data_IF_335337701755
#
_entry.id   IF_335337701755
#
_cell.length_a   1.000
_cell.length_b   1.000
_cell.length_c   1.000
_cell.angle_alpha   90.00
_cell.angle_beta   90.00
_cell.angle_gamma   90.00
#
_symmetry.space_group_name_H-M   'P 1'
#
loop_
_entity.id
_entity.type
_entity.pdbx_description
1 polymer ?
#
# COMPACT_ATOMS: atom_id res chain seq x y z
N UNK A 1 -25.31 43.83 -67.03
CA UNK A 1 -24.08 44.63 -66.71
C UNK A 1 -23.44 44.83 -67.65
N UNK A 2 -22.29 45.72 -67.83
CA UNK A 2 -21.96 45.82 -69.22
C UNK A 2 -20.31 45.47 -68.68
N UNK A 3 -19.81 44.45 -69.08
CA UNK A 3 -18.39 43.69 -68.40
C UNK A 3 -17.60 44.98 -68.63
N UNK A 4 -17.39 45.70 -69.35
CA UNK A 4 -16.43 46.95 -69.47
C UNK A 4 -16.49 48.26 -68.49
N UNK A 5 -17.73 47.86 -67.75
CA UNK A 5 -18.27 49.29 -66.51
C UNK A 5 -17.51 48.48 -65.27
N UNK A 6 -17.77 47.61 -65.00
CA UNK A 6 -17.02 46.96 -64.25
C UNK A 6 -15.50 46.38 -64.32
N UNK A 7 -15.07 46.49 -65.37
CA UNK A 7 -13.52 46.54 -65.32
C UNK A 7 -12.84 47.79 -65.19
N UNK A 8 -13.47 48.45 -65.65
CA UNK A 8 -12.84 49.95 -66.02
C UNK A 8 -13.15 50.64 -64.14
N UNK A 9 -14.48 50.11 -63.36
CA UNK A 9 -14.55 50.62 -61.92
C UNK A 9 -13.06 49.69 -61.27
N UNK A 10 -12.96 48.55 -61.48
CA UNK A 10 -11.96 47.58 -61.02
C UNK A 10 -10.47 48.29 -61.23
N UNK A 11 -10.37 49.08 -62.49
CA UNK A 11 -9.24 49.39 -62.63
C UNK A 11 -8.83 51.03 -62.02
N UNK A 12 -9.92 51.14 -61.77
CA UNK A 12 -9.77 52.69 -61.21
C UNK A 12 -10.09 52.61 -59.85
N UNK A 13 -9.83 51.50 -59.32
CA UNK A 13 -9.39 51.58 -57.70
C UNK A 13 -8.13 51.62 -57.29
N UNK A 14 -7.25 52.43 -57.14
CA UNK A 14 -6.23 52.31 -56.55
C UNK A 14 -6.28 52.97 -55.06
N UNK A 15 -6.16 51.37 -54.70
CA UNK A 15 -5.93 51.33 -53.43
C UNK A 15 -4.86 52.46 -52.76
N UNK A 16 -4.94 53.37 -52.02
CA UNK A 16 -4.68 54.27 -51.10
C UNK A 16 -3.65 53.36 -50.06
N UNK A 17 -2.21 54.09 -50.14
CA UNK A 17 -0.99 53.11 -49.45
C UNK A 17 -1.20 52.79 -48.13
N UNK A 18 -2.41 54.05 -47.38
CA UNK A 18 -2.78 53.57 -46.34
C UNK A 18 -3.72 52.63 -45.74
N UNK A 19 -4.43 51.88 -46.84
CA UNK A 19 -5.34 51.28 -47.39
C UNK A 19 -4.81 50.23 -47.32
N UNK A 20 -3.81 49.72 -48.32
CA UNK A 20 -3.31 48.83 -48.26
C UNK A 20 -1.95 48.33 -47.25
N UNK A 21 -1.84 49.37 -46.34
CA UNK A 21 -1.24 49.02 -44.73
C UNK A 21 -2.03 48.91 -43.61
N UNK A 22 -3.01 49.34 -43.93
CA UNK A 22 -4.46 48.88 -43.07
C UNK A 22 -4.56 47.63 -43.52
N UNK A 23 -4.95 46.56 -44.28
CA UNK A 23 -5.38 45.21 -45.03
C UNK A 23 -3.86 44.46 -44.00
N UNK A 24 -2.85 44.94 -44.55
CA UNK A 24 -1.72 44.26 -44.43
C UNK A 24 -1.78 43.75 -42.75
N UNK A 25 -1.87 45.00 -41.76
CA UNK A 25 -1.91 44.85 -40.37
C UNK A 25 -2.86 44.43 -39.94
N UNK A 26 -4.07 44.23 -40.68
CA UNK A 26 -5.12 43.36 -40.61
C UNK A 26 -5.00 42.04 -40.21
N UNK A 27 -4.04 41.19 -41.12
CA UNK A 27 -3.76 40.28 -41.36
C UNK A 27 -2.56 39.55 -40.75
N UNK A 28 -1.57 40.43 -40.66
CA UNK A 28 -0.58 40.19 -38.93
C UNK A 28 -1.41 39.92 -38.35
N UNK A 29 -2.36 41.11 -37.45
CA UNK A 29 -3.03 40.67 -36.28
C UNK A 29 -3.67 39.41 -36.26
N UNK A 30 -4.21 38.98 -37.27
CA UNK A 30 -5.20 38.17 -37.49
C UNK A 30 -4.24 36.83 -37.52
N UNK A 31 -3.23 37.10 -38.03
CA UNK A 31 -2.37 35.68 -37.75
C UNK A 31 -1.75 35.42 -36.59
N UNK A 32 -1.41 36.26 -35.68
CA UNK A 32 -1.04 36.92 -34.09
C UNK A 32 -2.32 36.22 -33.60
N UNK A 33 -3.41 36.57 -33.55
CA UNK A 33 -4.46 36.07 -33.08
C UNK A 33 -4.59 34.43 -32.85
N UNK A 34 -4.70 33.85 -34.03
CA UNK A 34 -4.55 32.30 -34.02
C UNK A 34 -3.61 31.86 -33.55
N UNK A 35 -2.40 32.38 -33.61
CA UNK A 35 -1.44 31.46 -32.98
C UNK A 35 -1.25 31.67 -31.66
N UNK A 36 -1.59 32.88 -30.40
CA UNK A 36 -1.89 32.90 -29.53
C UNK A 36 -3.24 32.06 -28.93
N UNK A 37 -4.27 31.89 -29.82
CA UNK A 37 -5.10 30.78 -29.11
C UNK A 37 -4.69 29.12 -29.50
N UNK A 38 -4.37 28.83 -30.64
CA UNK A 38 -3.57 27.75 -30.63
C UNK A 38 -2.43 27.53 -29.18
N UNK A 39 -1.82 28.61 -29.09
CA UNK A 39 -0.76 28.18 -27.56
C UNK A 39 -1.62 28.20 -26.90
N UNK A 40 -2.64 28.79 -26.34
CA UNK A 40 -3.67 28.59 -24.89
C UNK A 40 -4.32 27.51 -24.97
N UNK A 41 -4.73 26.68 -26.26
CA UNK A 41 -5.67 25.53 -26.49
C UNK A 41 -4.69 24.25 -25.62
N UNK A 42 -2.81 24.62 -26.04
CA UNK A 42 -2.29 23.64 -26.00
C UNK A 42 -1.88 23.40 -24.28
N UNK A 43 -1.59 24.89 -24.46
CA UNK A 43 -1.36 24.85 -22.94
C UNK A 43 -2.40 24.08 -21.78
N UNK A 44 -3.61 25.28 -22.04
CA UNK A 44 -4.35 23.87 -21.40
C UNK A 44 -4.68 22.60 -21.46
N UNK A 45 -4.53 21.97 -22.12
CA UNK A 45 -4.43 20.55 -22.76
C UNK A 45 -3.05 19.69 -21.77
N UNK A 46 -2.16 20.40 -22.16
CA UNK A 46 -0.76 20.25 -20.93
C UNK A 46 -1.12 20.04 -19.32
N UNK A 47 -1.92 21.21 -19.31
CA UNK A 47 -2.03 21.18 -17.77
C UNK A 47 -2.99 20.36 -17.31
N UNK A 48 -4.33 19.95 -18.00
CA UNK A 48 -5.11 18.73 -17.96
C UNK A 48 -4.64 17.76 -18.05
N UNK A 49 -3.52 17.14 -18.45
CA UNK A 49 -3.07 15.87 -18.82
C UNK A 49 -2.01 15.79 -17.55
N UNK A 50 -1.35 16.87 -17.71
CA UNK A 50 -0.29 16.72 -15.81
C UNK A 50 -1.28 16.49 -14.53
N UNK A 51 -2.48 17.41 -14.85
CA UNK A 51 -3.14 17.22 -13.66
C UNK A 51 -3.49 15.75 -13.37
N UNK A 52 -3.92 14.67 -14.29
CA UNK A 52 -4.90 13.57 -14.45
C UNK A 52 -3.22 13.13 -14.09
N UNK A 53 -2.36 13.21 -14.65
CA UNK A 53 -1.31 12.14 -14.19
C UNK A 53 -0.95 12.42 -12.63
N UNK A 54 -0.50 13.76 -12.12
CA UNK A 54 -0.76 13.61 -10.33
C UNK A 54 -1.61 13.02 -9.58
N UNK A 55 -2.66 12.51 -10.14
CA UNK A 55 -3.74 12.33 -9.81
C UNK A 55 -3.42 10.82 -9.74
N UNK A 56 -3.19 10.16 -10.74
CA UNK A 56 -2.84 8.62 -10.70
C UNK A 56 -1.52 8.57 -9.89
N UNK A 57 -0.69 9.52 -9.97
CA UNK A 57 0.72 9.28 -8.91
C UNK A 57 0.34 9.48 -7.75
N UNK A 58 -0.78 10.02 -7.25
CA UNK A 58 -0.76 10.10 -6.06
C UNK A 58 -1.74 8.83 -5.24
N UNK A 59 -2.24 8.42 -6.37
CA UNK A 59 -3.04 7.18 -6.05
C UNK A 59 -2.06 6.07 -5.97
N UNK A 60 -1.11 5.66 -6.48
CA UNK A 60 -0.21 5.28 -6.93
C UNK A 60 0.70 5.32 -5.39
N UNK A 61 0.78 6.63 -4.82
CA UNK A 61 1.50 6.77 -4.10
C UNK A 61 1.17 6.39 -2.42
N UNK A 62 -0.54 6.64 -2.50
CA UNK A 62 -1.37 6.45 -1.58
C UNK A 62 -1.48 4.64 -1.00
N UNK A 63 -1.22 3.77 -1.93
CA UNK A 63 -1.25 2.41 -1.69
C UNK A 63 -0.15 1.79 -1.15
N UNK A 64 1.08 2.60 -1.26
CA UNK A 64 2.33 2.44 -0.30
C UNK A 64 2.72 2.64 0.78
N UNK A 65 2.11 2.59 1.98
CA UNK A 65 1.97 2.77 3.61
C UNK A 65 1.24 1.97 3.66
N UNK A 66 1.27 0.57 3.16
CA UNK A 66 0.86 0.05 4.20
C UNK A 66 1.10 -0.40 5.31
N UNK A 67 1.02 -0.08 6.62
CA UNK A 67 1.53 -0.14 8.16
C UNK A 67 1.09 -0.99 8.61
N UNK A 68 1.83 -2.00 9.30
CA UNK A 68 1.25 -3.01 10.16
C UNK A 68 1.37 -2.35 11.75
N UNK A 69 0.35 -1.90 12.63
CA UNK A 69 0.36 -1.53 13.51
C UNK A 69 0.08 -2.89 14.43
N UNK A 70 1.17 -2.98 15.62
CA UNK A 70 1.14 -4.44 16.26
C UNK A 70 0.82 -3.92 18.27
N UNK A 71 -0.05 -4.63 18.57
CA UNK A 71 -0.46 -4.31 19.57
C UNK A 71 0.13 -5.45 20.74
N UNK A 72 1.03 -5.09 21.64
CA UNK A 72 1.73 -6.01 22.75
C UNK A 72 0.54 -5.72 23.90
N UNK A 73 0.00 -6.93 24.35
CA UNK A 73 -0.72 -6.88 25.77
C UNK A 73 0.68 -6.88 26.65
N UNK A 74 0.11 -5.96 27.90
CA UNK A 74 1.28 -6.14 28.62
C UNK A 74 0.63 -6.43 30.10
N UNK A 75 1.13 -6.52 31.18
CA UNK A 75 0.91 -7.27 32.45
C UNK A 75 -0.66 -6.61 33.45
N UNK A 76 -0.83 -5.46 32.72
CA UNK A 76 -1.67 -4.51 33.41
C UNK A 76 -3.60 -4.61 32.54
N UNK A 77 -3.51 -5.50 31.26
CA UNK A 77 -4.40 -5.92 30.46
C UNK A 77 -4.53 -4.38 29.79
N UNK A 78 -3.10 -3.85 29.97
CA UNK A 78 -2.70 -2.35 28.98
C UNK A 78 -2.57 -2.86 27.43
N UNK A 79 -3.42 -2.25 26.53
CA UNK A 79 -2.58 -2.53 24.89
C UNK A 79 -1.79 -1.35 24.79
N UNK A 80 -0.29 -1.79 24.35
CA UNK A 80 0.18 -0.84 23.70
C UNK A 80 0.31 -1.24 23.02
N UNK A 81 -0.07 -0.01 22.02
CA UNK A 81 0.06 -0.23 20.24
C UNK A 81 1.45 0.34 19.99
N UNK A 82 2.26 -0.02 19.32
CA UNK A 82 3.00 0.61 18.84
C UNK A 82 3.57 0.23 17.07
N UNK A 83 3.78 1.20 16.43
CA UNK A 83 3.65 0.47 15.03
C UNK A 83 4.98 -0.29 15.05
N UNK A 84 5.11 -1.37 14.41
CA UNK A 84 6.64 -2.43 14.55
C UNK A 84 7.34 -1.76 13.76
N UNK A 85 8.59 -0.85 14.21
CA UNK A 85 9.54 -0.42 13.10
C UNK A 85 10.63 -1.37 13.37
N UNK A 86 11.15 -1.52 12.20
CA UNK A 86 12.40 -2.54 12.58
C UNK A 86 13.69 -2.11 13.15
N UNK A 87 14.41 -3.17 14.26
CA UNK A 87 15.27 -2.77 15.26
C UNK A 87 14.84 -2.45 16.51
N UNK A 88 13.12 -2.38 16.48
CA UNK A 88 12.44 -2.18 17.27
C UNK A 88 12.55 -3.19 18.15
N UNK A 89 12.37 -3.54 19.75
CA UNK A 89 12.13 -4.24 20.74
C UNK A 89 10.68 -4.27 20.94
N UNK A 90 9.67 -4.95 20.91
CA UNK A 90 8.75 -5.00 21.76
C UNK A 90 8.59 -5.74 22.68
N UNK A 91 8.11 -6.01 24.12
CA UNK A 91 8.26 -7.03 25.07
C UNK A 91 6.69 -7.43 25.72
N UNK A 92 6.53 -8.67 25.58
CA UNK A 92 5.48 -9.48 26.08
C UNK A 92 5.69 -10.04 27.36
N UNK A 93 4.55 -9.92 27.82
CA UNK A 93 4.72 -10.91 29.21
C UNK A 93 3.73 -12.48 29.08
N UNK A 94 3.56 -12.95 29.38
CA UNK A 94 2.96 -14.71 29.44
C UNK A 94 1.36 -14.59 29.96
N UNK A 95 0.79 -14.31 29.70
CA UNK A 95 -1.00 -14.39 29.76
C UNK A 95 -1.57 -15.73 28.87
N UNK A 96 -2.62 -16.08 30.37
CA UNK A 96 -3.33 -16.85 29.66
C UNK A 96 -4.18 -16.71 28.34
N UNK A 97 -4.33 -17.95 27.43
CA UNK A 97 -4.86 -17.60 26.13
C UNK A 97 -5.69 -18.55 26.13
N UNK A 98 -6.86 -18.17 24.89
CA UNK A 98 -7.80 -19.06 24.43
C UNK A 98 -7.10 -21.12 24.28
N UNK A 99 -6.21 -20.66 24.07
CA UNK A 99 -5.16 -22.19 23.41
C UNK A 99 -4.28 -22.63 24.44
N UNK A 100 -3.95 -21.77 25.79
CA UNK A 100 -3.09 -22.01 26.93
C UNK A 100 -2.06 -20.70 27.29
N UNK A 101 -1.16 -21.20 28.28
CA UNK A 101 -0.26 -20.12 28.37
C UNK A 101 0.70 -19.66 27.43
N UNK A 102 0.61 -18.16 26.91
CA UNK A 102 1.45 -17.63 26.20
C UNK A 102 1.62 -16.17 25.64
N UNK A 103 1.57 -15.78 24.83
CA UNK A 103 1.69 -14.58 24.12
C UNK A 103 0.62 -14.11 23.20
N UNK A 104 -0.06 -12.54 23.53
CA UNK A 104 -0.62 -12.60 22.69
C UNK A 104 0.28 -10.92 21.76
N UNK A 105 0.24 -11.17 20.35
CA UNK A 105 0.15 -10.06 19.83
C UNK A 105 -0.64 -9.99 18.76
N UNK A 106 -1.54 -8.12 18.60
CA UNK A 106 -2.44 -8.37 17.76
C UNK A 106 -2.00 -7.42 16.38
N UNK A 107 -2.52 -7.68 15.33
CA UNK A 107 -2.12 -7.10 13.85
C UNK A 107 -3.52 -6.26 13.57
N UNK A 108 -3.40 -4.91 13.16
CA UNK A 108 -4.15 -4.01 12.79
C UNK A 108 -3.83 -4.15 11.10
N UNK A 109 -4.30 -4.81 10.36
CA UNK A 109 -4.77 -4.25 8.48
C UNK A 109 -5.97 -3.26 8.42
N UNK A 110 -6.09 -3.00 7.00
CA UNK A 110 -7.11 -2.31 6.70
C UNK A 110 -8.63 -3.43 6.31
N UNK A 111 -10.16 -3.40 6.53
CA UNK A 111 -11.20 -4.11 7.03
C UNK A 111 -10.96 -5.18 5.54
N UNK A 112 -10.31 -5.07 4.41
CA UNK A 112 -10.58 -5.83 2.67
C UNK A 112 -9.28 -6.35 2.51
N UNK A 113 -8.56 -6.61 3.49
CA UNK A 113 -7.11 -6.84 3.44
C UNK A 113 -7.22 -8.72 4.41
N UNK A 114 -6.57 -9.12 4.22
CA UNK A 114 -6.21 -10.43 4.46
C UNK A 114 -4.55 -10.69 5.34
N UNK A 115 -4.55 -11.69 6.10
CA UNK A 115 -2.57 -11.91 6.40
C UNK A 115 -2.77 -13.51 6.35
N UNK A 116 -1.48 -13.69 6.36
CA UNK A 116 -1.22 -15.19 6.58
C UNK A 116 -0.03 -15.35 7.50
N UNK A 117 0.26 -16.31 8.22
CA UNK A 117 1.48 -15.99 8.85
C UNK A 117 2.56 -17.81 8.37
N UNK A 118 3.34 -17.50 7.56
CA UNK A 118 4.59 -18.79 7.14
C UNK A 118 5.57 -19.15 7.94
N UNK A 119 5.82 -20.24 8.30
CA UNK A 119 7.02 -20.23 8.81
C UNK A 119 8.44 -20.06 8.05
N UNK A 120 9.36 -20.03 8.64
CA UNK A 120 10.13 -19.55 8.16
C UNK A 120 11.44 -20.66 8.60
N UNK A 121 11.23 -21.82 10.05
CA UNK A 121 12.38 -22.18 10.26
C UNK A 121 12.22 -23.79 10.53
N UNK A 122 12.82 -24.34 11.18
CA UNK A 122 12.12 -26.25 11.56
C UNK A 122 10.90 -25.96 11.48
N UNK A 123 10.27 -27.50 10.52
CA UNK A 123 8.73 -27.38 11.01
C UNK A 123 8.10 -27.12 12.20
N UNK A 124 8.79 -27.60 13.46
CA UNK A 124 8.46 -27.26 14.81
C UNK A 124 7.76 -26.32 15.54
N UNK A 125 8.57 -25.19 14.42
CA UNK A 125 8.30 -23.88 15.21
C UNK A 125 6.50 -23.36 14.88
N UNK A 126 5.95 -24.10 13.97
CA UNK A 126 4.59 -23.61 13.27
C UNK A 126 3.94 -23.98 14.28
N UNK A 127 3.72 -25.20 14.86
CA UNK A 127 2.99 -25.42 16.23
C UNK A 127 2.64 -24.90 17.26
N UNK A 128 2.89 -23.82 17.40
CA UNK A 128 3.34 -22.92 18.79
C UNK A 128 2.90 -21.65 18.16
N UNK A 129 2.64 -21.39 17.07
CA UNK A 129 1.83 -20.07 16.90
C UNK A 129 0.21 -20.12 16.19
N UNK A 130 -0.42 -19.65 16.95
CA UNK A 130 -2.58 -20.09 16.34
C UNK A 130 -2.52 -18.42 16.06
N UNK A 131 -3.09 -18.53 15.08
CA UNK A 131 -4.09 -17.61 14.52
C UNK A 131 -5.20 -17.55 14.50
N UNK A 132 -5.96 -16.29 15.01
CA UNK A 132 -7.85 -15.99 15.23
C UNK A 132 -8.13 -14.59 14.94
N UNK A 133 -8.83 -14.27 14.07
CA UNK A 133 -8.55 -12.91 13.29
C UNK A 133 -7.64 -11.99 13.24
N UNK A 134 -7.52 -10.92 13.91
CA UNK A 134 -6.32 -9.92 14.18
C UNK A 134 -5.49 -10.44 15.28
N UNK A 135 -5.69 -11.43 15.84
CA UNK A 135 -4.78 -12.05 16.90
C UNK A 135 -3.73 -13.09 16.42
N UNK A 136 -2.25 -13.39 16.64
CA UNK A 136 -1.52 -13.96 16.94
C UNK A 136 -1.39 -14.56 17.93
N UNK A 137 -1.13 -16.25 18.45
CA UNK A 137 -0.73 -16.03 19.77
C UNK A 137 0.49 -17.45 19.41
N UNK A 138 1.45 -17.12 20.68
CA UNK A 138 2.55 -17.35 20.73
C UNK A 138 2.53 -18.58 21.89
N UNK A 139 2.41 -19.66 21.65
CA UNK A 139 2.45 -20.69 23.16
C UNK A 139 3.86 -21.47 22.92
N UNK A 140 4.41 -20.94 23.40
CA UNK A 140 6.03 -21.77 23.79
C UNK A 140 6.28 -23.12 24.05
N UNK A 141 5.67 -23.10 25.60
CA UNK A 141 5.60 -24.47 26.05
C UNK A 141 4.18 -25.40 25.09
N UNK A 142 4.48 -26.64 25.28
CA UNK A 142 3.71 -27.50 24.61
C UNK A 142 2.49 -27.75 25.76
N UNK A 143 1.30 -26.97 25.57
CA UNK A 143 0.07 -27.40 25.57
C UNK A 143 -0.77 -28.80 25.38
N UNK A 144 -0.80 -29.44 26.70
CA UNK A 144 -1.36 -30.55 26.06
C UNK A 144 -3.16 -30.62 26.09
N UNK A 145 -3.80 -29.67 26.29
CA UNK A 145 -4.92 -29.14 26.56
C UNK A 145 -5.29 -29.09 24.57
N UNK A 146 -5.60 -29.93 23.98
CA UNK A 146 -5.92 -30.17 22.34
C UNK A 146 -4.63 -30.91 22.16
N UNK A 147 -5.11 -32.27 21.60
CA UNK A 147 -4.60 -33.27 21.21
C UNK A 147 -5.05 -33.24 20.07
N UNK A 148 -3.90 -32.96 18.85
CA UNK A 148 -3.98 -32.74 17.21
C UNK A 148 -4.14 -34.37 16.73
N UNK A 149 -5.31 -34.33 16.52
CA UNK A 149 -5.84 -36.39 15.36
C UNK A 149 -5.52 -35.93 14.48
N UNK A 150 -4.79 -36.90 13.45
CA UNK A 150 -4.82 -37.03 12.00
C UNK A 150 -6.26 -37.19 11.30
N UNK A 151 -6.97 -36.72 10.42
CA UNK A 151 -8.31 -36.74 9.93
C UNK A 151 -8.74 -38.72 9.71
N UNK A 152 -7.41 -39.38 10.43
CA UNK A 152 -7.99 -40.99 10.33
C UNK A 152 -8.28 -41.32 12.49
N UNK A 153 -8.15 -40.17 12.97
CA UNK A 153 -8.43 -39.98 14.43
C UNK A 153 -6.80 -40.32 14.91
N UNK A 154 -5.91 -41.02 14.67
CA UNK A 154 -4.86 -41.52 15.13
C UNK A 154 -4.16 -40.03 15.63
N UNK A 155 -3.37 -40.21 17.20
CA UNK A 155 -2.84 -39.40 17.92
C UNK A 155 -1.65 -39.23 17.06
N UNK A 156 -1.00 -37.76 16.80
CA UNK A 156 -0.26 -37.48 15.86
C UNK A 156 1.27 -37.58 17.29
N UNK A 157 1.95 -38.36 17.34
CA UNK A 157 3.16 -38.18 18.07
C UNK A 157 4.03 -36.84 17.63
N UNK A 158 4.10 -35.94 18.05
CA UNK A 158 5.01 -34.43 18.24
C UNK A 158 6.25 -34.69 18.29
N UNK A 159 7.29 -34.94 17.81
CA UNK A 159 8.72 -35.24 17.91
C UNK A 159 8.91 -33.74 17.92
N UNK A 160 7.92 -32.85 18.29
CA UNK A 160 8.53 -31.33 18.36
C UNK A 160 9.52 -31.51 19.49
N UNK A 161 10.56 -30.36 20.01
CA UNK A 161 10.91 -30.21 21.56
C UNK A 161 9.74 -29.61 22.41
N UNK A 162 9.97 -30.12 23.63
CA UNK A 162 8.98 -29.80 24.40
C UNK A 162 8.48 -28.23 25.12
N UNK A 163 9.69 -27.56 24.16
CA UNK A 163 9.81 -26.01 24.86
C UNK A 163 10.45 -25.33 23.49
N UNK A 164 10.12 -24.08 23.15
CA UNK A 164 10.34 -23.60 21.84
C UNK A 164 10.71 -21.94 22.92
N UNK A 165 12.17 -21.70 22.62
CA UNK A 165 12.74 -20.12 23.30
C UNK A 165 12.45 -19.53 22.06
N UNK A 166 12.31 -19.60 20.77
CA UNK A 166 12.79 -19.01 19.22
C UNK A 166 11.94 -19.13 18.51
N UNK A 167 10.81 -18.42 17.75
CA UNK A 167 10.25 -18.97 16.82
C UNK A 167 10.66 -17.89 15.73
N UNK A 168 9.90 -17.75 14.74
CA UNK A 168 10.26 -16.84 13.05
C UNK A 168 9.53 -17.35 12.22
N UNK A 169 8.82 -16.48 11.96
CA UNK A 169 7.65 -16.67 10.61
C UNK A 169 7.36 -15.24 10.24
N UNK A 170 6.92 -15.24 8.68
CA UNK A 170 6.76 -14.35 7.90
C UNK A 170 5.30 -14.03 8.18
N UNK A 171 4.52 -12.82 8.43
CA UNK A 171 3.54 -12.05 7.52
C UNK A 171 3.23 -12.00 6.36
N UNK A 172 2.96 -12.51 5.62
CA UNK A 172 2.17 -12.46 4.30
C UNK A 172 0.66 -11.63 4.41
N UNK A 173 0.99 -9.99 3.86
CA UNK A 173 -0.82 -9.45 3.60
C UNK A 173 -1.00 -9.21 1.91
N UNK A 174 -2.17 -9.42 2.00
CA UNK A 174 -2.89 -9.93 0.47
C UNK A 174 -4.04 -8.04 0.76
N UNK A 175 -3.74 -8.22 -0.51
CA UNK A 175 -5.24 -6.81 -0.96
C UNK A 175 -6.17 -7.49 -1.38
N UNK A 176 -7.24 -6.68 -1.43
CA UNK A 176 -8.59 -7.08 -1.78
C UNK A 176 -8.63 -7.99 -3.27
N UNK A 177 -7.57 -7.84 -3.98
CA UNK A 177 -7.05 -8.76 -5.32
C UNK A 177 -6.70 -9.92 -4.81
N UNK A 178 -6.23 -10.39 -3.82
CA UNK A 178 -5.67 -11.32 -3.48
C UNK A 178 -4.09 -11.18 -3.54
N UNK A 179 -3.42 -9.87 -4.08
CA UNK A 179 -2.19 -9.91 -4.51
C UNK A 179 -1.45 -9.36 -3.37
N UNK A 180 -0.29 -10.27 -3.24
CA UNK A 180 0.66 -9.93 -2.03
C UNK A 180 0.78 -8.22 -2.03
N UNK A 181 0.57 -7.21 -1.05
CA UNK A 181 0.90 -6.31 -0.97
C UNK A 181 1.41 -5.51 0.41
N UNK A 182 2.12 -6.34 1.07
CA UNK A 182 3.08 -6.54 1.81
C UNK A 182 3.48 -7.72 3.17
N UNK A 183 4.87 -7.89 2.96
CA UNK A 183 5.39 -9.09 3.98
C UNK A 183 6.63 -8.62 4.71
N UNK A 184 6.83 -9.25 6.09
CA UNK A 184 7.34 -8.60 6.64
C UNK A 184 8.21 -10.15 7.86
N UNK A 185 9.32 -10.14 8.06
CA UNK A 185 9.28 -11.48 8.85
C UNK A 185 9.64 -11.15 10.40
N UNK A 186 9.14 -11.74 11.31
CA UNK A 186 8.82 -11.42 13.00
C UNK A 186 9.69 -12.81 13.81
N UNK A 187 10.20 -12.36 14.45
CA UNK A 187 11.15 -12.76 15.63
C UNK A 187 10.40 -12.51 16.92
N UNK A 188 9.79 -13.97 17.48
CA UNK A 188 9.98 -13.83 19.07
C UNK A 188 10.73 -14.75 19.45
N UNK A 189 11.57 -14.30 20.80
CA UNK A 189 12.64 -14.58 21.79
C UNK A 189 11.63 -14.67 22.77
N UNK A 190 12.32 -15.57 23.64
CA UNK A 190 11.70 -15.94 25.12
C UNK A 190 13.11 -15.69 25.97
N UNK A 191 13.05 -14.47 26.56
CA UNK A 191 14.20 -14.48 27.10
C UNK A 191 13.66 -14.32 29.11
N UNK A 192 14.19 -14.96 29.98
CA UNK A 192 13.58 -14.55 31.36
C UNK A 192 11.77 -14.82 31.56
N UNK A 193 10.99 -15.58 31.07
CA UNK A 193 9.42 -15.60 30.95
C UNK A 193 9.28 -14.31 30.11
N UNK A 194 9.66 -13.25 29.51
CA UNK A 194 9.51 -12.12 28.64
C UNK A 194 9.46 -12.45 27.29
N UNK A 195 8.28 -12.66 26.45
CA UNK A 195 8.64 -12.76 24.91
C UNK A 195 9.10 -11.37 24.78
N UNK A 196 10.25 -11.21 23.48
CA UNK A 196 10.94 -10.20 22.97
C UNK A 196 10.44 -10.32 21.03
N UNK A 197 9.57 -9.45 21.05
CA UNK A 197 9.20 -9.47 19.58
C UNK A 197 10.21 -8.29 18.69
N UNK A 198 10.34 -8.79 17.73
CA UNK A 198 10.98 -8.26 16.55
C UNK A 198 11.04 -8.39 15.22
N UNK A 199 11.28 -7.30 14.57
CA UNK A 199 10.94 -7.28 12.81
C UNK A 199 12.23 -7.46 12.40
N UNK A 200 12.39 -8.62 11.66
CA UNK A 200 13.66 -8.82 10.70
C UNK A 200 13.69 -8.60 9.40
N UNK A 201 14.47 -7.69 9.44
CA UNK A 201 15.41 -7.56 7.60
C UNK A 201 15.89 -8.11 7.32
#
# INVERSE_FOLDING_TARGET
>A
MDKNIIKKAVTGIEFTEESKQRIFEGFERKKTLKKIFYMKRITVGVIVTAMLFLCVFMNIMLKNKMTITVYAMTQDGNVKSSVLIPEHKETLKLMETPVGNGYIFQIDIPENYMYDCKSLGKESNIFTIYQNEKNIYWIPEKNMLGQIYSNENEKLANNTPDYVDECEFEIVVYDESKEISYSEIIKFELINEECIVMLKK
#
